data_IF_655316423457
#
_entry.id   IF_655316423457
#
_cell.length_a   1.000
_cell.length_b   1.000
_cell.length_c   1.000
_cell.angle_alpha   90.00
_cell.angle_beta   90.00
_cell.angle_gamma   90.00
#
_symmetry.space_group_name_H-M   'P 1'
#
loop_
_entity.id
_entity.type
_entity.pdbx_description
1 polymer ?
#
# COMPACT_ATOMS: atom_id res chain seq x y z
N UNK A 1 13.44 7.51 -13.91
CA UNK A 1 12.47 8.18 -14.63
C UNK A 1 11.50 7.59 -14.18
N UNK A 2 11.62 6.19 -14.58
CA UNK A 2 10.58 4.90 -14.30
C UNK A 2 9.84 5.45 -12.49
N UNK A 3 10.97 4.90 -12.08
CA UNK A 3 11.00 4.99 -10.42
C UNK A 3 10.00 5.98 -10.13
N UNK A 4 10.17 7.18 -10.17
CA UNK A 4 9.74 8.27 -9.93
C UNK A 4 8.73 8.09 -9.75
N UNK A 5 8.37 7.98 -11.22
CA UNK A 5 6.40 7.65 -11.64
C UNK A 5 5.57 6.70 -10.82
N UNK A 6 6.98 5.71 -11.02
CA UNK A 6 5.93 4.32 -9.93
C UNK A 6 6.00 4.89 -8.23
N UNK A 7 6.59 5.55 -7.92
CA UNK A 7 6.37 6.05 -6.74
C UNK A 7 5.26 7.06 -5.99
N UNK A 8 5.64 7.83 -7.45
CA UNK A 8 3.99 9.16 -7.25
C UNK A 8 2.91 8.40 -7.42
N UNK A 9 2.65 7.23 -8.01
CA UNK A 9 1.44 6.44 -8.55
C UNK A 9 0.84 5.88 -7.01
N UNK A 10 1.91 4.97 -6.02
CA UNK A 10 2.25 4.57 -5.39
C UNK A 10 1.54 5.61 -4.02
N UNK A 11 2.00 6.83 -3.75
CA UNK A 11 1.79 7.83 -2.88
C UNK A 11 0.21 7.91 -3.18
N UNK A 12 -0.23 8.22 -4.33
CA UNK A 12 -1.87 8.24 -4.66
C UNK A 12 -2.25 7.51 -3.89
N UNK A 13 -2.25 6.03 -4.58
CA UNK A 13 -3.09 5.34 -4.03
C UNK A 13 -2.65 4.90 -2.52
N UNK A 14 -1.65 5.18 -1.72
CA UNK A 14 -1.76 4.82 -0.56
C UNK A 14 -2.09 6.20 0.23
N UNK A 15 -2.64 7.81 -0.38
CA UNK A 15 -3.35 8.49 -0.20
C UNK A 15 -4.57 8.44 0.16
N UNK A 16 -5.40 7.70 -0.97
CA UNK A 16 -6.38 6.86 -0.65
C UNK A 16 -6.80 5.85 0.36
N UNK A 17 -5.60 5.36 0.59
CA UNK A 17 -6.04 4.47 1.67
C UNK A 17 -5.84 5.13 2.90
N UNK A 18 -5.36 5.82 3.12
CA UNK A 18 -4.72 6.62 4.08
C UNK A 18 -6.66 7.09 4.56
N UNK A 19 -7.09 7.69 3.57
CA UNK A 19 -8.51 8.36 3.63
C UNK A 19 -9.32 7.69 3.87
N UNK A 20 -9.41 6.46 3.52
CA UNK A 20 -10.57 5.17 3.30
C UNK A 20 -10.46 5.19 5.50
N UNK A 21 -9.33 4.57 5.46
CA UNK A 21 -9.06 3.88 7.01
C UNK A 21 -9.61 5.50 8.30
N UNK A 22 -9.02 6.37 7.54
CA UNK A 22 -9.97 7.21 8.74
C UNK A 22 -11.30 7.55 8.66
N UNK A 23 -11.78 7.57 7.15
CA UNK A 23 -13.86 6.91 7.32
C UNK A 23 -14.00 6.01 8.29
N UNK A 24 -12.86 4.96 8.63
CA UNK A 24 -13.34 3.53 8.44
C UNK A 24 -12.09 2.89 9.61
N UNK A 25 -12.14 3.57 10.75
CA UNK A 25 -10.64 2.92 11.53
C UNK A 25 -10.61 1.34 11.75
N UNK A 26 -11.81 0.90 11.43
CA UNK A 26 -11.64 -0.88 11.82
C UNK A 26 -11.02 -1.48 10.77
N UNK A 27 -10.74 -0.92 9.55
CA UNK A 27 -9.82 -1.35 8.32
C UNK A 27 -8.53 -1.69 9.19
N UNK A 28 -7.81 -0.57 9.76
CA UNK A 28 -6.60 -0.84 10.60
C UNK A 28 -6.63 -2.34 11.08
N UNK A 29 -7.28 -2.81 11.78
CA UNK A 29 -7.20 -3.99 12.47
C UNK A 29 -7.59 -5.20 11.43
N UNK A 30 -8.45 -5.09 10.81
CA UNK A 30 -8.69 -5.98 9.48
C UNK A 30 -7.64 -6.14 8.77
N UNK A 31 -6.33 -5.09 8.84
CA UNK A 31 -5.23 -5.52 8.02
C UNK A 31 -4.13 -6.33 8.86
N UNK A 32 -4.01 -5.95 10.29
CA UNK A 32 -3.47 -6.53 11.34
C UNK A 32 -3.58 -8.00 11.38
N UNK A 33 -5.36 -8.97 11.14
CA UNK A 33 -5.43 -9.69 11.33
C UNK A 33 -5.16 -10.30 9.78
N UNK A 34 -5.36 -9.79 9.08
CA UNK A 34 -4.67 -10.17 7.77
C UNK A 34 -3.40 -10.61 7.21
N UNK A 35 -2.84 -9.81 7.98
CA UNK A 35 -1.10 -9.86 8.09
C UNK A 35 -0.56 -10.63 8.87
N UNK A 36 -1.41 -11.51 9.88
CA UNK A 36 -0.90 -12.03 10.61
C UNK A 36 -1.03 -13.72 10.32
N UNK A 37 -2.64 -13.56 9.50
CA UNK A 37 -2.94 -14.86 8.89
C UNK A 37 -2.01 -15.28 7.58
N UNK A 38 -1.63 -14.02 6.85
CA UNK A 38 -1.04 -14.35 5.43
C UNK A 38 0.72 -15.19 6.54
N UNK A 39 1.46 -14.46 7.15
CA UNK A 39 2.44 -14.83 7.83
C UNK A 39 2.52 -16.02 7.96
N UNK A 40 1.04 -16.65 8.77
CA UNK A 40 0.97 -17.83 9.51
C UNK A 40 1.14 -19.21 8.35
N UNK A 41 -0.12 -18.80 7.27
CA UNK A 41 -0.70 -19.69 6.32
C UNK A 41 -0.01 -19.91 5.37
N UNK A 42 0.51 -19.08 4.41
CA UNK A 42 1.09 -18.75 3.24
C UNK A 42 2.78 -19.12 3.07
N UNK A 43 2.98 -20.10 1.90
CA UNK A 43 4.67 -20.21 1.83
C UNK A 43 5.09 -18.86 1.35
N UNK A 44 6.08 -18.26 2.40
CA UNK A 44 6.60 -16.89 1.09
C UNK A 44 7.92 -17.54 1.71
N UNK A 45 8.59 -16.67 0.22
CA UNK A 45 10.17 -16.55 0.40
C UNK A 45 10.48 -15.93 1.81
N UNK A 46 11.84 -16.08 2.02
CA UNK A 46 12.44 -15.23 3.27
C UNK A 46 12.21 -14.06 3.02
N UNK A 47 12.65 -13.20 2.32
CA UNK A 47 12.42 -12.13 1.85
C UNK A 47 11.07 -11.85 2.12
N UNK A 48 9.97 -12.22 1.56
CA UNK A 48 8.74 -11.64 2.27
C UNK A 48 8.33 -11.76 3.29
N UNK A 49 9.28 -12.51 4.24
CA UNK A 49 8.28 -12.73 5.56
C UNK A 49 9.26 -11.73 6.20
N UNK A 50 10.48 -11.54 5.87
CA UNK A 50 10.95 -10.34 6.38
C UNK A 50 10.13 -9.18 6.11
N UNK A 51 10.16 -8.26 4.66
CA UNK A 51 9.05 -7.59 4.66
C UNK A 51 7.48 -7.53 5.32
N UNK A 52 7.11 -8.18 5.72
CA UNK A 52 5.84 -8.53 6.35
C UNK A 52 5.82 -8.47 7.52
N UNK A 53 7.50 -8.90 8.42
CA UNK A 53 6.99 -8.73 9.89
C UNK A 53 7.95 -7.47 10.18
N UNK A 54 8.13 -7.11 9.48
CA UNK A 54 8.57 -5.34 9.40
C UNK A 54 7.08 -4.52 9.39
N UNK A 55 6.16 -4.84 8.96
CA UNK A 55 5.16 -4.79 9.00
C UNK A 55 4.03 -4.09 9.89
N UNK A 56 4.13 -6.01 10.33
CA UNK A 56 3.65 -6.38 11.35
C UNK A 56 4.49 -5.76 12.71
N UNK A 57 5.91 -5.61 13.18
CA UNK A 57 6.11 -4.20 13.76
C UNK A 57 5.98 -2.99 13.74
N UNK A 58 5.62 -2.55 12.96
CA UNK A 58 5.24 -1.36 12.63
C UNK A 58 3.79 -0.88 13.00
N UNK A 59 2.74 -2.12 12.75
CA UNK A 59 1.80 -2.20 13.19
C UNK A 59 1.14 -2.15 14.64
N UNK A 60 1.86 -2.97 15.17
CA UNK A 60 2.57 -3.24 16.89
C UNK A 60 2.91 -1.96 17.40
N UNK A 61 3.67 -1.29 16.97
CA UNK A 61 4.37 -0.37 17.84
C UNK A 61 3.90 1.40 17.34
N UNK A 62 3.68 1.71 16.70
CA UNK A 62 3.42 2.33 16.25
C UNK A 62 2.09 3.11 16.39
N UNK A 63 1.46 4.48 16.28
CA UNK A 63 0.04 4.55 16.70
C UNK A 63 -0.32 4.81 15.26
N UNK A 64 -1.73 4.79 15.29
CA UNK A 64 -2.50 4.79 14.29
C UNK A 64 -2.68 6.08 13.21
N UNK A 65 -2.26 7.34 13.76
CA UNK A 65 -1.59 8.62 12.60
C UNK A 65 -0.10 7.97 12.49
N UNK A 66 0.89 7.60 13.36
CA UNK A 66 2.11 7.52 12.88
C UNK A 66 1.78 6.21 11.70
N UNK A 67 1.19 5.53 11.49
CA UNK A 67 1.18 4.69 10.04
C UNK A 67 0.85 5.26 8.96
N UNK A 68 -0.25 5.97 9.70
CA UNK A 68 -1.23 6.68 8.20
C UNK A 68 0.14 7.27 7.87
N UNK A 69 1.02 8.18 8.77
CA UNK A 69 2.01 8.77 8.17
C UNK A 69 2.97 8.24 7.44
N UNK A 70 3.52 6.87 7.55
CA UNK A 70 4.23 6.61 7.06
C UNK A 70 4.22 6.02 5.84
N UNK A 71 2.76 5.89 5.69
CA UNK A 71 2.22 5.08 4.10
C UNK A 71 2.46 6.29 2.95
N UNK A 72 2.01 7.20 3.52
CA UNK A 72 2.23 8.54 2.81
C UNK A 72 3.62 9.52 2.85
N UNK A 73 4.64 9.21 3.52
CA UNK A 73 5.97 9.91 3.50
C UNK A 73 6.80 9.46 2.75
N UNK A 74 7.12 10.84 1.91
CA UNK A 74 7.67 11.04 0.66
C UNK A 74 9.12 11.04 1.05
N UNK A 75 9.58 9.85 1.40
CA UNK A 75 11.12 9.58 1.25
C UNK A 75 11.23 8.00 1.12
N UNK A 76 13.29 8.36 0.66
CA UNK A 76 13.71 6.66 0.38
C UNK A 76 13.06 5.63 1.42
N UNK A 77 12.38 5.87 3.03
CA UNK A 77 11.95 4.78 3.62
C UNK A 77 11.10 4.74 3.57
N UNK A 78 10.06 5.66 2.90
CA UNK A 78 8.30 5.38 2.79
C UNK A 78 8.34 4.91 1.72
N UNK A 79 9.23 5.04 0.69
CA UNK A 79 9.10 4.31 -0.49
C UNK A 79 9.40 2.73 -0.47
N UNK A 80 10.63 2.30 0.37
CA UNK A 80 10.66 1.50 0.66
C UNK A 80 9.58 0.13 1.25
N UNK A 81 8.95 1.34 2.39
CA UNK A 81 7.59 0.56 2.68
C UNK A 81 6.89 -0.17 1.99
N UNK A 82 6.38 1.10 1.48
CA UNK A 82 4.90 0.70 0.45
C UNK A 82 5.43 -0.11 -0.59
N UNK A 83 6.98 -0.65 -0.90
CA UNK A 83 6.90 -1.63 -1.75
C UNK A 83 6.11 -2.64 -1.10
N UNK A 84 5.92 -3.00 0.40
CA UNK A 84 5.52 -4.38 0.31
C UNK A 84 4.47 -4.00 1.15
N UNK A 85 3.98 -2.83 1.25
CA UNK A 85 2.81 -2.87 2.22
C UNK A 85 2.05 -3.31 2.10
N UNK A 86 1.31 -3.77 3.61
CA UNK A 86 -0.15 -4.97 3.69
C UNK A 86 -1.75 -4.22 3.52
N UNK A 87 -1.49 -2.99 2.73
CA UNK A 87 -2.71 -2.19 3.01
C UNK A 87 -3.36 -2.33 1.40
N UNK A 88 -2.91 -3.22 0.32
CA UNK A 88 -2.97 -3.33 -0.65
C UNK A 88 -4.70 -3.76 -1.21
N UNK A 89 -5.61 -4.35 -0.42
CA UNK A 89 -6.51 -5.35 -0.91
C UNK A 89 -7.42 -4.27 -0.06
N UNK A 90 -7.47 -2.79 0.39
CA UNK A 90 -8.56 -2.46 1.10
C UNK A 90 -9.49 -1.38 -0.39
N UNK A 91 -8.38 -0.95 -0.99
CA UNK A 91 -9.25 -0.28 -2.49
C UNK A 91 -9.95 -0.97 -3.38
N UNK A 92 -10.94 -0.71 -3.85
CA UNK A 92 -12.43 -1.37 -3.99
C UNK A 92 -11.20 -0.94 -6.23
N UNK A 93 -12.19 -1.40 -6.62
CA UNK A 93 -11.80 -1.47 -8.19
C UNK A 93 -11.91 0.22 -8.47
N UNK A 94 -12.86 0.31 -8.08
CA UNK A 94 -13.50 1.72 -8.49
C UNK A 94 -12.40 2.65 -8.09
N UNK A 95 -12.38 2.39 -6.88
CA UNK A 95 -11.42 3.34 -6.13
C UNK A 95 -9.94 3.52 -6.96
N UNK A 96 -9.37 2.54 -7.34
CA UNK A 96 -8.20 2.49 -7.63
C UNK A 96 -8.27 3.09 -9.28
N UNK A 97 -9.17 2.70 -10.04
CA UNK A 97 -9.58 3.82 -11.58
C UNK A 97 -9.33 4.98 -11.57
N UNK A 98 -9.75 5.47 -10.07
CA UNK A 98 -10.16 7.01 -10.22
C UNK A 98 -8.52 7.55 -10.39
N UNK A 99 -7.46 6.71 -9.39
CA UNK A 99 -5.95 7.08 -10.06
C UNK A 99 -5.82 7.14 -11.42
N UNK A 100 -5.94 5.98 -12.13
CA UNK A 100 -5.85 5.79 -13.15
C UNK A 100 -6.90 7.42 -14.15
N UNK A 101 -8.03 7.36 -14.10
CA UNK A 101 -8.40 8.63 -14.85
C UNK A 101 -7.83 10.20 -14.49
N UNK A 102 -6.92 10.05 -13.25
CA UNK A 102 -6.71 11.53 -12.47
C UNK A 102 -4.88 11.77 -12.96
N UNK A 103 -4.09 10.68 -13.49
CA UNK A 103 -3.24 10.71 -13.62
C UNK A 103 -2.66 9.75 -14.76
N UNK A 104 -3.54 9.86 -16.14
CA UNK A 104 -3.10 8.72 -17.07
C UNK A 104 -1.80 9.02 -17.70
N UNK A 105 -0.88 10.57 -17.77
CA UNK A 105 0.66 10.38 -17.86
C UNK A 105 1.22 9.55 -17.27
N UNK A 106 0.80 9.56 -15.94
CA UNK A 106 1.75 8.58 -15.13
C UNK A 106 1.42 6.78 -15.50
N UNK A 107 0.58 7.21 -15.83
CA UNK A 107 0.22 5.38 -15.65
C UNK A 107 0.00 5.13 -17.23
N UNK A 108 0.69 4.24 -17.79
CA UNK A 108 0.79 3.96 -18.98
C UNK A 108 -0.19 2.78 -19.69
N UNK A 109 0.16 1.45 -19.63
CA UNK A 109 -0.24 0.70 -19.95
C UNK A 109 -0.93 0.75 -21.10
N UNK A 110 -0.37 1.24 -21.95
CA UNK A 110 -1.25 1.38 -23.42
C UNK A 110 -1.29 -0.24 -23.75
N UNK A 111 -0.39 -0.77 -23.54
CA UNK A 111 -0.42 -1.96 -25.05
C UNK A 111 -1.84 -2.71 -24.58
N UNK A 112 -2.24 -2.87 -23.66
CA UNK A 112 -3.27 -3.70 -23.35
C UNK A 112 -4.38 -3.21 -24.02
N UNK A 113 -4.37 -1.84 -24.19
CA UNK A 113 -5.56 -1.53 -24.18
C UNK A 113 -6.20 -1.29 -25.58
N UNK A 114 -5.29 -1.90 -26.40
CA UNK A 114 -4.97 -1.90 -28.04
C UNK A 114 -5.80 -2.86 -28.65
N UNK A 115 -5.88 -3.94 -28.00
CA UNK A 115 -6.57 -5.15 -28.05
C UNK A 115 -7.84 -5.01 -27.79
#
# INVERSE_FOLDING_TARGET
MSHEIIDKRSLEYNRLIVEKIRQQPGLMDFIRQKLDRTLAEYRLSESCKHALREWQTILSRKSFDEILNILVEDSHEGQRLRQSTPFTGILTQEERMKIFRQSPKIWPPPARESV
#
